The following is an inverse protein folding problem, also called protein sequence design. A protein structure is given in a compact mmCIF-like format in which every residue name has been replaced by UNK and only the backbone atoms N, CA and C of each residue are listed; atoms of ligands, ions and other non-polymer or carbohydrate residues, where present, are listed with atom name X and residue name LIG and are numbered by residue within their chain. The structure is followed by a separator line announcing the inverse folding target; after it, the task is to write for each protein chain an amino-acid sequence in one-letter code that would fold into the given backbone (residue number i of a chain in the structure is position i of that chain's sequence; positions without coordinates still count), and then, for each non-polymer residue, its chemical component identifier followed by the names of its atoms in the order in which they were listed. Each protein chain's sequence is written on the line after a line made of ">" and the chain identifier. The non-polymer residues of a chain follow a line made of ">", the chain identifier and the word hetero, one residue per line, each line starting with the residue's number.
data_IF_095838795068
#
_entry.id   IF_095838795068
#
_cell.length_a   1.000
_cell.length_b   1.000
_cell.length_c   1.000
_cell.angle_alpha   90.00
_cell.angle_beta   90.00
_cell.angle_gamma   90.00
#
_symmetry.space_group_name_H-M   'P 1'
#
loop_
_entity.id
_entity.type
_entity.pdbx_description
1 polymer ?
#
# COMPACT_ATOMS: atom_id res chain seq x y z
N UNK A 1 -23.56 -4.94 -6.88
CA UNK A 1 -23.87 -5.79 -5.51
C UNK A 1 -23.08 -6.50 -5.10
N UNK A 2 -22.59 -6.81 -3.98
CA UNK A 2 -21.60 -7.94 -3.43
C UNK A 2 -22.38 -9.08 -3.65
N UNK A 3 -21.84 -10.50 -3.87
CA UNK A 3 -22.26 -11.54 -3.47
C UNK A 3 -22.26 -12.06 -2.05
N UNK A 4 -23.73 -12.55 -1.47
CA UNK A 4 -23.69 -12.85 -0.02
C UNK A 4 -23.27 -13.16 0.25
N UNK A 5 -22.04 -14.41 -0.67
CA UNK A 5 -21.19 -15.58 -0.29
C UNK A 5 -19.49 -15.26 -0.51
N UNK A 6 -18.85 -14.23 -1.15
CA UNK A 6 -18.06 -14.06 -1.60
C UNK A 6 -17.01 -13.72 -1.33
N UNK A 7 -15.72 -13.86 -0.35
CA UNK A 7 -14.79 -13.19 0.05
C UNK A 7 -14.17 -12.78 -0.99
N UNK A 8 -14.26 -11.15 -1.00
CA UNK A 8 -13.46 -10.48 -2.01
C UNK A 8 -12.07 -10.68 -1.53
N UNK A 9 -10.95 -10.76 -2.33
CA UNK A 9 -9.80 -10.72 -1.91
C UNK A 9 -8.99 -9.35 -3.00
N UNK A 10 -8.37 -8.44 -2.85
CA UNK A 10 -7.49 -7.49 -3.18
C UNK A 10 -5.98 -7.95 -2.34
N UNK A 11 -5.37 -8.42 -3.94
CA UNK A 11 -3.84 -8.49 -3.16
C UNK A 11 -3.33 -6.82 -4.09
N UNK A 12 -3.04 -5.89 -3.76
CA UNK A 12 -2.01 -4.98 -3.79
C UNK A 12 -0.53 -5.38 -3.28
N UNK A 13 0.13 -5.44 -4.94
CA UNK A 13 1.59 -5.61 -4.68
C UNK A 13 2.15 -4.16 -5.11
N UNK A 14 3.20 -3.48 -4.09
CA UNK A 14 3.92 -2.47 -4.19
C UNK A 14 5.08 -2.57 -3.97
N UNK A 15 5.23 -2.18 -5.02
CA UNK A 15 7.04 -2.08 -5.28
C UNK A 15 7.39 -1.00 -5.02
N UNK A 16 7.83 -0.94 -3.17
CA UNK A 16 8.17 0.27 -2.80
C UNK A 16 9.91 0.20 -3.30
N UNK A 17 9.78 0.68 -4.54
CA UNK A 17 11.29 1.30 -4.59
C UNK A 17 11.86 2.59 -3.86
N UNK A 18 11.99 2.51 -2.23
CA UNK A 18 12.70 3.72 -1.59
C UNK A 18 11.97 3.72 -0.53
N UNK A 19 11.53 2.67 0.23
CA UNK A 19 12.15 4.04 1.49
C UNK A 19 13.29 4.30 1.91
N UNK A 20 13.67 5.30 1.54
CA UNK A 20 15.10 5.98 2.06
C UNK A 20 15.17 6.12 3.12
N UNK A 21 16.31 5.20 3.24
CA UNK A 21 17.08 5.18 4.37
C UNK A 21 17.39 6.69 4.69
N UNK A 22 16.48 6.99 6.56
CA UNK A 22 16.64 8.51 6.67
C UNK A 22 18.02 8.83 7.06
N UNK A 23 18.75 9.24 5.80
CA UNK A 23 20.15 9.84 5.74
C UNK A 23 19.81 11.34 7.07
N UNK A 24 20.20 11.42 8.47
CA UNK A 24 20.05 12.11 8.72
C UNK A 24 22.01 12.78 8.32
N UNK A 25 21.57 13.67 7.55
CA UNK A 25 23.03 14.33 6.63
C UNK A 25 23.97 15.09 7.71
N UNK A 26 25.17 14.68 8.11
CA UNK A 26 26.13 15.31 9.11
C UNK A 26 26.44 16.34 7.91
N UNK A 27 26.66 17.54 7.74
CA UNK A 27 27.30 18.52 7.09
C UNK A 27 28.58 18.00 7.33
N UNK A 28 29.42 17.65 5.58
CA UNK A 28 30.62 17.82 5.17
C UNK A 28 31.05 18.33 3.33
N UNK A 29 31.71 19.29 3.25
CA UNK A 29 32.18 19.07 2.11
C UNK A 29 33.11 18.73 1.60
N UNK A 30 33.00 17.91 0.33
CA UNK A 30 34.30 18.25 -0.31
C UNK A 30 33.81 18.04 -1.97
N UNK A 31 34.12 18.16 -3.08
CA UNK A 31 34.36 18.78 -4.25
C UNK A 31 35.02 17.36 -4.66
N UNK A 32 34.79 16.31 -5.26
CA UNK A 32 35.31 15.76 -6.65
C UNK A 32 34.80 15.13 -7.69
N UNK A 33 35.03 15.47 -9.00
CA UNK A 33 34.39 14.94 -9.88
C UNK A 33 35.41 13.50 -10.38
N UNK A 34 34.90 12.54 -10.32
CA UNK A 34 35.42 11.26 -11.10
C UNK A 34 35.03 10.10 -11.99
N UNK A 35 34.16 10.08 -13.37
CA UNK A 35 34.12 9.21 -13.97
C UNK A 35 33.86 7.61 -13.80
N UNK A 36 33.35 6.83 -13.78
CA UNK A 36 33.34 5.08 -13.94
C UNK A 36 32.48 4.49 -13.54
N UNK A 37 32.07 3.79 -14.71
CA UNK A 37 31.13 2.21 -14.42
C UNK A 37 29.78 1.71 -13.71
N UNK A 38 28.46 1.74 -14.70
CA UNK A 38 27.87 0.88 -14.64
C UNK A 38 27.51 -0.14 -13.62
N UNK A 39 26.12 0.60 -13.72
CA UNK A 39 25.11 -0.22 -12.84
C UNK A 39 23.50 -0.05 -14.08
N UNK A 40 23.40 -0.88 -14.02
CA UNK A 40 21.93 -0.64 -14.42
C UNK A 40 20.60 0.25 -13.07
N UNK A 41 20.72 0.72 -13.44
CA UNK A 41 19.58 1.48 -12.18
C UNK A 41 18.28 0.89 -12.69
N UNK A 42 17.92 -0.26 -12.74
CA UNK A 42 16.48 -0.23 -13.08
C UNK A 42 15.43 0.65 -12.06
N UNK A 43 15.24 2.09 -12.81
CA UNK A 43 14.15 2.47 -12.34
C UNK A 43 13.29 1.61 -12.09
N UNK A 44 12.82 1.36 -10.58
CA UNK A 44 11.54 0.72 -10.37
C UNK A 44 10.53 1.54 -10.73
N UNK A 45 9.20 1.41 -11.54
CA UNK A 45 8.48 2.00 -12.08
C UNK A 45 7.22 2.57 -11.12
N UNK A 46 7.51 3.81 -10.38
CA UNK A 46 6.80 4.70 -9.45
C UNK A 46 5.36 4.01 -10.44
N UNK A 47 4.75 3.29 -9.41
CA UNK A 47 3.11 3.45 -9.73
C UNK A 47 2.62 4.04 -8.84
N UNK A 48 2.08 5.54 -8.72
CA UNK A 48 1.14 6.20 -8.64
C UNK A 48 0.05 5.62 -8.24
N UNK A 49 -0.63 5.48 -7.56
CA UNK A 49 -1.81 4.69 -7.34
C UNK A 49 -1.98 3.13 -8.09
N UNK A 50 -1.92 2.25 -7.23
CA UNK A 50 -2.25 0.75 -8.09
C UNK A 50 -3.41 0.67 -7.72
N UNK A 51 -4.00 -0.11 -9.28
CA UNK A 51 -5.22 -0.61 -9.04
C UNK A 51 -5.90 -2.04 -8.87
N UNK A 52 -6.98 -2.52 -8.44
CA UNK A 52 -6.82 -3.78 -8.23
C UNK A 52 -8.54 -4.23 -8.82
N UNK A 53 -8.68 -5.38 -9.08
CA UNK A 53 -9.94 -5.53 -9.75
C UNK A 53 -10.19 -7.17 -9.26
N UNK A 54 -11.41 -7.14 -8.40
CA UNK A 54 -11.74 -8.19 -7.85
C UNK A 54 -13.41 -8.72 -7.81
N UNK A 55 -13.88 -9.09 -8.69
CA UNK A 55 -15.30 -9.64 -9.56
C UNK A 55 -15.60 -8.26 -9.77
N UNK A 56 -16.71 -7.51 -8.92
CA UNK A 56 -17.55 -6.16 -8.72
C UNK A 56 -16.50 -5.07 -7.73
N UNK A 57 -15.65 -4.70 -7.72
CA UNK A 57 -14.98 -4.31 -6.59
C UNK A 57 -13.21 -3.88 -7.61
N UNK A 58 -13.84 -2.43 -7.50
CA UNK A 58 -12.57 -2.24 -7.92
C UNK A 58 -11.70 -1.54 -7.02
N UNK A 59 -10.35 -1.51 -6.67
CA UNK A 59 -9.77 -0.94 -5.27
C UNK A 59 -8.65 0.20 -5.77
N UNK A 60 -8.41 1.01 -5.34
CA UNK A 60 -7.42 1.89 -5.31
C UNK A 60 -6.63 2.14 -4.44
N UNK A 61 -4.77 1.77 -4.32
CA UNK A 61 -4.06 2.08 -3.25
C UNK A 61 -3.53 3.15 -3.00
N UNK A 62 -3.01 3.98 -2.30
CA UNK A 62 -1.90 5.33 -2.13
C UNK A 62 -1.66 4.98 -0.56
N UNK A 63 -0.47 5.57 -0.72
CA UNK A 63 0.63 5.20 0.42
C UNK A 63 1.35 6.64 1.34
N UNK A 64 0.86 7.49 2.34
CA UNK A 64 1.30 8.61 2.16
C UNK A 64 3.03 8.67 2.63
N UNK A 65 3.98 9.89 2.29
CA UNK A 65 3.27 10.48 1.18
C UNK A 65 3.75 10.27 -0.47
N UNK A 66 2.17 10.50 -1.11
CA UNK A 66 2.64 10.55 -2.79
C UNK A 66 3.47 9.17 -2.88
N UNK A 67 2.84 7.99 -2.31
CA UNK A 67 3.74 6.76 -3.06
C UNK A 67 4.74 6.82 -2.53
N UNK A 68 5.30 7.04 -2.01
CA UNK A 68 6.84 7.16 -1.25
C UNK A 68 7.11 7.14 -0.02
N UNK A 69 6.79 5.95 1.23
CA UNK A 69 6.57 5.87 2.37
C UNK A 69 7.95 5.52 2.69
N UNK A 70 8.87 6.04 3.92
CA UNK A 70 9.77 5.69 4.24
C UNK A 70 10.25 5.06 5.29
N UNK A 71 11.16 4.27 5.55
CA UNK A 71 11.21 2.91 6.33
C UNK A 71 11.35 3.48 7.77
N UNK A 72 10.98 3.14 8.81
CA UNK A 72 11.15 3.12 10.04
C UNK A 72 10.10 4.13 10.90
N UNK A 73 9.38 4.81 9.78
CA UNK A 73 8.48 5.84 9.95
C UNK A 73 7.09 5.46 9.14
N UNK A 74 5.52 5.60 10.17
CA UNK A 74 4.17 4.89 9.84
C UNK A 74 3.92 6.06 8.82
N UNK A 75 3.55 5.35 7.67
CA UNK A 75 2.93 5.68 6.64
C UNK A 75 1.26 5.46 6.44
N UNK A 76 0.18 6.62 6.52
CA UNK A 76 -0.57 6.54 6.44
C UNK A 76 -1.31 5.62 4.99
N UNK A 77 -1.44 4.81 4.58
CA UNK A 77 -2.48 3.58 4.00
C UNK A 77 -3.64 3.92 3.89
N UNK A 78 -4.18 3.79 2.24
CA UNK A 78 -5.77 4.23 2.09
C UNK A 78 -6.11 3.05 1.04
N UNK A 79 -7.29 2.37 0.57
CA UNK A 79 -7.73 1.88 0.06
C UNK A 79 -9.10 2.58 -0.05
N UNK A 80 -9.13 3.29 -1.45
CA UNK A 80 -10.81 3.74 -2.34
C UNK A 80 -11.39 2.23 -2.83
N UNK A 81 -12.18 1.67 -2.26
CA UNK A 81 -12.90 0.68 -2.46
C UNK A 81 -14.36 1.07 -3.30
N UNK A 82 -14.23 0.65 -4.50
CA UNK A 82 -15.33 0.95 -5.24
C UNK A 82 -16.17 -0.25 -5.83
N UNK A 83 -17.69 -0.21 -6.12
CA UNK A 83 -18.17 -1.34 -7.09
C UNK A 83 -18.63 -0.88 -8.70
N UNK A 84 -18.42 -1.73 -9.23
CA UNK A 84 -19.23 -1.49 -10.46
C UNK A 84 -19.99 -0.39 -10.59
N UNK A 85 -20.07 0.49 -11.22
CA UNK A 85 -20.52 1.76 -11.19
C UNK A 85 -19.79 3.15 -10.65
N UNK A 86 -18.62 2.41 -10.07
CA UNK A 86 -17.77 3.75 -9.43
C UNK A 86 -17.96 4.86 -7.94
N UNK A 87 -19.08 3.73 -7.60
CA UNK A 87 -19.71 4.08 -5.94
C UNK A 87 -19.12 3.44 -4.82
N UNK A 88 -18.32 4.21 -4.20
CA UNK A 88 -17.75 3.92 -3.09
C UNK A 88 -18.01 2.81 -2.04
N UNK A 89 -17.18 2.32 -1.56
CA UNK A 89 -17.70 0.99 -0.50
C UNK A 89 -16.59 1.74 1.00
N UNK A 90 -17.56 2.26 1.60
CA UNK A 90 -17.28 2.65 2.97
C UNK A 90 -16.71 1.60 3.76
N UNK A 91 -15.99 1.91 4.81
CA UNK A 91 -14.97 0.64 5.88
C UNK A 91 -16.60 0.34 6.39
N UNK A 92 -17.44 1.46 6.97
CA UNK A 92 -18.87 0.61 7.50
C UNK A 92 -19.25 -0.19 6.96
N UNK A 93 -19.77 -0.48 5.86
CA UNK A 93 -19.85 -2.10 4.72
C UNK A 93 -18.97 -2.84 4.52
N UNK A 94 -17.87 -2.91 5.21
CA UNK A 94 -16.49 -3.90 4.58
C UNK A 94 -15.78 -4.31 6.17
N UNK A 95 -16.82 -5.61 6.32
CA UNK A 95 -15.81 -6.48 7.02
C UNK A 95 -14.43 -6.70 6.59
N UNK A 96 -13.38 -5.64 6.42
CA UNK A 96 -12.04 -5.55 6.18
C UNK A 96 -11.00 -6.20 7.23
N UNK A 97 -10.26 -6.53 6.61
CA UNK A 97 -8.92 -7.12 7.30
C UNK A 97 -7.34 -6.27 6.37
N UNK A 98 -6.37 -5.99 6.73
CA UNK A 98 -5.43 -5.76 5.88
C UNK A 98 -3.95 -6.82 6.62
N UNK A 99 -3.33 -7.40 5.99
CA UNK A 99 -2.23 -8.11 6.16
C UNK A 99 -0.63 -7.42 5.05
N UNK A 100 0.11 -7.20 5.78
CA UNK A 100 1.33 -6.65 5.20
C UNK A 100 1.89 -7.83 5.12
N UNK A 101 2.97 -7.96 3.81
CA UNK A 101 4.16 -8.97 3.69
C UNK A 101 5.34 -8.18 3.41
N UNK A 102 6.92 -8.68 3.65
CA UNK A 102 7.75 -8.29 3.05
C UNK A 102 7.87 -9.26 1.46
N UNK A 103 8.32 -8.84 0.80
CA UNK A 103 9.08 -9.69 -0.52
C UNK A 103 10.32 -9.67 -0.46
N UNK A 104 10.70 -10.88 -1.13
CA UNK A 104 9.74 -11.97 -1.98
C UNK A 104 9.20 -12.73 -0.61
N UNK A 105 7.79 -12.85 -1.33
CA UNK A 105 6.57 -13.82 -0.91
C UNK A 105 7.20 -15.05 -1.17
N UNK A 106 6.97 -15.77 0.16
CA UNK A 106 6.99 -17.09 0.08
C UNK A 106 5.43 -17.86 0.40
N UNK A 107 4.84 -18.63 0.08
CA UNK A 107 3.71 -19.43 0.57
C UNK A 107 4.18 -19.61 2.01
N UNK A 108 3.37 -19.63 3.13
CA UNK A 108 3.50 -19.93 4.41
C UNK A 108 4.33 -18.78 4.97
N UNK A 109 4.80 -17.64 4.06
CA UNK A 109 5.47 -16.22 5.49
C UNK A 109 3.91 -15.70 5.76
N UNK A 110 4.82 -15.18 7.39
CA UNK A 110 3.95 -15.45 8.14
C UNK A 110 3.88 -13.41 8.12
N UNK A 111 2.51 -12.50 8.32
CA UNK A 111 2.53 -11.43 7.92
C UNK A 111 3.34 -10.30 8.61
N UNK A 112 3.99 -9.23 8.00
CA UNK A 112 4.61 -8.79 9.20
C UNK A 112 4.17 -7.97 10.14
N UNK A 113 3.10 -7.17 9.43
CA UNK A 113 1.74 -6.60 10.46
C UNK A 113 0.35 -7.26 9.94
N UNK A 114 -0.71 -6.96 10.53
CA UNK A 114 -2.04 -7.07 10.56
C UNK A 114 -2.52 -5.77 11.22
N UNK A 115 -2.39 -4.32 10.75
CA UNK A 115 -3.24 -3.49 11.35
C UNK A 115 -4.46 -3.62 11.30
N UNK A 116 -5.22 -2.70 12.48
CA UNK A 116 -6.68 -2.49 12.46
C UNK A 116 -6.81 -1.11 11.76
N UNK A 117 -7.76 -1.52 10.78
CA UNK A 117 -8.51 -0.20 9.85
C UNK A 117 -9.37 0.96 10.21
N UNK A 118 -9.01 1.72 9.86
CA UNK A 118 -10.01 2.65 10.44
C UNK A 118 -10.51 3.87 9.22
N UNK A 119 -11.32 4.31 9.34
CA UNK A 119 -11.97 4.93 8.60
C UNK A 119 -11.58 6.45 8.26
N UNK A 120 -11.24 6.84 7.01
CA UNK A 120 -10.74 8.54 6.17
C UNK A 120 -11.81 8.78 5.07
N UNK A 121 -11.20 10.19 5.09
CA UNK A 121 -11.37 10.93 4.03
C UNK A 121 -10.04 11.42 3.37
N UNK A 122 -9.98 11.17 2.26
CA UNK A 122 -8.77 11.32 1.27
C UNK A 122 -9.15 11.58 0.10
N UNK A 123 -8.62 12.87 -1.02
CA UNK A 123 -8.89 12.57 -2.43
C UNK A 123 -10.18 12.80 -3.20
N UNK A 124 -11.01 12.96 -2.49
CA UNK A 124 -12.66 13.26 -2.28
C UNK A 124 -13.10 11.88 -2.04
N UNK A 125 -12.67 11.04 -1.82
CA UNK A 125 -13.41 9.66 -0.97
C UNK A 125 -13.64 9.64 0.25
N UNK A 126 -14.87 9.23 0.85
CA UNK A 126 -15.17 9.19 2.33
C UNK A 126 -15.46 7.87 2.90
N UNK A 127 -15.16 7.99 3.56
CA UNK A 127 -15.13 6.78 4.88
C UNK A 127 -14.57 5.47 4.39
N UNK A 128 -13.41 6.01 3.69
CA UNK A 128 -12.58 4.68 3.03
C UNK A 128 -11.91 4.02 4.54
N UNK A 129 -11.82 3.01 4.13
CA UNK A 129 -10.97 1.58 5.07
C UNK A 129 -9.14 2.44 4.38
N UNK A 130 -8.64 2.61 5.66
CA UNK A 130 -6.99 3.08 5.85
C UNK A 130 -6.55 2.56 7.23
N UNK A 131 -5.18 2.28 7.28
CA UNK A 131 -4.20 1.91 8.25
C UNK A 131 -2.94 2.97 8.03
N UNK A 132 -2.23 3.10 9.24
CA UNK A 132 -1.06 3.62 9.46
C UNK A 132 -0.19 2.55 9.70
N UNK A 133 0.79 2.06 8.51
CA UNK A 133 1.78 1.00 8.54
C UNK A 133 3.32 1.53 8.63
N UNK A 134 4.32 1.15 9.58
CA UNK A 134 5.42 0.90 9.87
C UNK A 134 6.05 0.06 8.82
N UNK A 135 6.88 0.57 7.50
CA UNK A 135 7.44 -0.41 7.01
C UNK A 135 9.38 -0.54 7.39
N UNK A 136 9.32 -1.74 8.28
CA UNK A 136 10.62 -1.69 9.36
C UNK A 136 11.74 -1.37 8.36
N UNK A 137 12.24 -1.69 6.78
CA UNK A 137 13.40 -1.90 5.81
C UNK A 137 12.90 -1.32 4.49
N UNK A 138 13.82 -0.39 3.49
CA UNK A 138 13.90 -0.40 2.32
C UNK A 138 13.63 -1.94 2.04
N UNK A 139 12.17 -1.97 0.65
CA UNK A 139 12.11 -2.78 -0.05
C UNK A 139 10.55 -3.07 -0.15
N UNK A 140 10.08 -3.77 -1.01
CA UNK A 140 8.99 -4.42 -1.69
C UNK A 140 8.26 -5.02 -0.72
N UNK A 141 7.08 -4.88 -1.01
CA UNK A 141 6.04 -5.12 -0.19
C UNK A 141 4.64 -5.26 -0.33
N UNK A 142 3.80 -6.88 -0.31
CA UNK A 142 2.59 -7.15 -0.31
C UNK A 142 1.23 -6.34 0.15
N UNK A 143 0.55 -5.86 0.09
CA UNK A 143 -0.56 -5.62 0.93
C UNK A 143 -1.79 -6.09 0.18
N UNK A 144 -2.26 -7.13 1.30
CA UNK A 144 -3.70 -7.99 1.41
C UNK A 144 -4.47 -7.79 1.64
N UNK A 145 -5.52 -6.80 1.05
CA UNK A 145 -6.58 -6.35 1.52
C UNK A 145 -7.67 -7.32 1.46
N UNK A 146 -8.68 -7.92 2.45
CA UNK A 146 -9.71 -9.03 2.14
C UNK A 146 -10.67 -8.48 3.25
N UNK A 147 -12.37 -8.90 1.97
CA UNK A 147 -13.33 -8.02 2.50
C UNK A 147 -14.53 -8.88 2.42
N UNK A 148 -15.42 -8.89 3.51
CA UNK A 148 -16.67 -9.60 3.12
C UNK A 148 -17.61 -8.42 3.21
N UNK A 149 -18.92 -7.84 2.57
CA UNK A 149 -20.06 -7.09 2.57
C UNK A 149 -20.73 -7.41 4.39
N UNK A 150 -20.92 -6.23 4.71
CA UNK A 150 -21.34 -6.50 6.10
C UNK A 150 -22.79 -6.29 5.69
N UNK A 151 -23.45 -7.36 5.96
CA UNK A 151 -25.22 -7.47 6.04
C UNK A 151 -25.62 -6.40 7.17
N UNK A 152 -26.29 -5.48 6.87
CA UNK A 152 -26.96 -4.44 8.27
C UNK A 152 -28.33 -5.08 8.05
#
# INVERSE_FOLDING_TARGET
>A
MFHPNGKGLLAFTGVMAGAIASLLSPSAMASEEIMGSRGENGAGTRVAHQVEIAGDVGGTLHIEPNDTPRAGEEALTWFALTKRGGQTIPLSSCDCSLAVYAQPYREGDEAIATPSLRAVSAEGYNGIPAADILFPTPGAYELVLTGQPLTT
#
